data_IF_577101967708
#
_entry.id   IF_577101967708
#
_cell.length_a   1.000
_cell.length_b   1.000
_cell.length_c   1.000
_cell.angle_alpha   90.00
_cell.angle_beta   90.00
_cell.angle_gamma   90.00
#
_symmetry.space_group_name_H-M   'P 1'
#
loop_
_entity.id
_entity.type
_entity.pdbx_description
1 polymer ?
#
# COMPACT_ATOMS: atom_id res chain seq x y z
N UNK A 1 -13.94 -25.65 3.48
CA UNK A 1 -12.23 -25.53 3.02
C UNK A 1 -11.62 -24.22 2.17
N UNK A 2 -11.80 -24.58 0.97
CA UNK A 2 -11.63 -23.47 0.00
C UNK A 2 -11.95 -22.08 -0.05
N UNK A 3 -13.67 -22.20 0.37
CA UNK A 3 -14.58 -21.34 0.50
C UNK A 3 -14.35 -20.42 2.49
N UNK A 4 -13.62 -20.96 3.12
CA UNK A 4 -13.12 -20.08 3.83
C UNK A 4 -11.91 -19.42 4.33
N UNK A 5 -11.37 -19.96 3.47
CA UNK A 5 -9.86 -19.85 2.89
C UNK A 5 -10.41 -18.20 2.31
N UNK A 6 -10.94 -18.27 1.46
CA UNK A 6 -11.37 -17.09 0.13
C UNK A 6 -11.99 -15.71 0.89
N UNK A 7 -13.22 -16.36 1.88
CA UNK A 7 -13.84 -15.31 3.19
C UNK A 7 -13.18 -14.71 4.29
N UNK A 8 -12.01 -15.45 4.54
CA UNK A 8 -11.08 -14.79 5.58
C UNK A 8 -10.21 -13.61 4.75
N UNK A 9 -9.74 -14.56 3.49
CA UNK A 9 -9.13 -13.03 2.58
C UNK A 9 -9.77 -11.96 2.33
N UNK A 10 -11.15 -12.15 2.10
CA UNK A 10 -12.13 -10.82 1.84
C UNK A 10 -12.21 -9.73 2.43
N UNK A 11 -12.32 -10.48 4.02
CA UNK A 11 -12.71 -10.27 5.49
C UNK A 11 -11.71 -8.72 5.75
N UNK A 12 -10.04 -9.38 5.53
CA UNK A 12 -8.72 -8.65 6.05
C UNK A 12 -8.80 -7.78 4.71
N UNK A 13 -8.67 -8.40 3.26
CA UNK A 13 -8.43 -7.53 2.04
C UNK A 13 -9.70 -6.57 1.99
N UNK A 14 -10.72 -6.35 2.58
CA UNK A 14 -11.36 -5.15 2.52
C UNK A 14 -11.06 -3.93 3.28
N UNK A 15 -10.61 -4.43 4.26
CA UNK A 15 -9.53 -3.27 4.84
C UNK A 15 -8.50 -2.20 4.08
N UNK A 16 -8.16 -3.05 2.95
CA UNK A 16 -7.25 -2.30 2.21
C UNK A 16 -7.76 -1.60 0.94
N UNK A 17 -9.13 -2.12 0.84
CA UNK A 17 -10.05 -1.38 -0.06
C UNK A 17 -9.65 -0.11 -0.38
N UNK A 18 -10.27 0.95 0.90
CA UNK A 18 -10.06 2.33 0.64
C UNK A 18 -8.89 2.78 0.50
N UNK A 19 -7.69 2.77 0.51
CA UNK A 19 -6.38 2.89 0.47
C UNK A 19 -6.13 2.43 -0.98
N UNK A 20 -6.47 1.61 -1.33
CA UNK A 20 -6.04 0.92 -2.86
C UNK A 20 -6.78 1.78 -3.56
N UNK A 21 -7.99 2.66 -3.54
CA UNK A 21 -8.76 3.67 -3.95
C UNK A 21 -7.58 4.68 -4.03
N UNK A 22 -7.30 5.30 -3.15
CA UNK A 22 -6.38 6.23 -2.61
C UNK A 22 -5.20 6.51 -3.53
N UNK A 23 -4.52 5.20 -3.27
CA UNK A 23 -3.22 5.37 -4.18
C UNK A 23 -3.10 5.57 -5.19
N UNK A 24 -4.07 5.38 -6.48
CA UNK A 24 -4.08 5.71 -8.05
C UNK A 24 -4.57 7.34 -7.77
N UNK A 25 -5.17 8.04 -7.12
CA UNK A 25 -5.62 9.57 -7.06
C UNK A 25 -4.46 10.46 -6.64
N UNK A 26 -3.60 9.87 -5.94
CA UNK A 26 -2.49 10.49 -5.27
C UNK A 26 -1.31 10.50 -6.47
N UNK A 27 -1.02 9.11 -7.22
CA UNK A 27 -0.58 8.97 -8.38
C UNK A 27 -0.70 9.89 -9.38
N UNK A 28 -2.43 10.08 -9.67
CA UNK A 28 -2.60 11.05 -10.82
C UNK A 28 -2.56 12.46 -10.27
N UNK A 29 -2.28 13.02 -9.30
CA UNK A 29 -1.88 14.45 -8.53
C UNK A 29 -0.34 14.58 -9.11
N UNK A 30 0.78 13.67 -8.89
CA UNK A 30 1.79 13.41 -9.51
C UNK A 30 1.98 13.61 -10.60
N UNK A 31 1.52 12.89 -11.54
CA UNK A 31 1.09 13.06 -12.90
C UNK A 31 0.93 14.52 -13.58
N UNK A 32 -0.36 14.77 -12.78
CA UNK A 32 -0.35 16.51 -13.27
C UNK A 32 0.13 17.44 -12.68
N UNK A 33 0.92 17.09 -12.07
CA UNK A 33 1.93 18.52 -11.59
C UNK A 33 3.50 17.91 -12.53
N UNK A 34 2.96 16.76 -13.09
CA UNK A 34 4.74 16.89 -14.06
C UNK A 34 6.14 15.96 -13.15
N UNK A 35 5.79 15.67 -11.94
CA UNK A 35 6.58 14.78 -11.60
C UNK A 35 6.44 13.58 -11.61
N UNK A 36 7.11 12.74 -12.21
CA UNK A 36 6.55 11.27 -11.88
C UNK A 36 7.85 10.58 -11.84
N UNK A 37 9.05 11.43 -11.42
CA UNK A 37 10.21 10.59 -10.88
C UNK A 37 9.76 10.57 -9.30
N UNK A 38 9.91 11.55 -8.60
CA UNK A 38 9.43 11.55 -7.14
C UNK A 38 8.05 9.52 -6.86
N UNK A 39 7.08 9.88 -7.61
CA UNK A 39 6.32 8.69 -7.76
C UNK A 39 6.59 7.13 -7.77
N UNK A 40 7.74 7.43 -9.01
CA UNK A 40 8.15 6.74 -9.26
C UNK A 40 8.78 5.77 -7.98
N UNK A 41 9.80 6.49 -7.20
CA UNK A 41 10.43 5.99 -6.27
C UNK A 41 9.40 5.70 -4.98
N UNK A 42 8.49 6.38 -4.64
CA UNK A 42 7.59 6.11 -3.99
C UNK A 42 6.80 4.66 -4.08
N UNK A 43 6.71 4.37 -5.56
CA UNK A 43 6.00 3.21 -6.15
C UNK A 43 7.69 1.83 -5.82
N UNK A 44 8.71 2.14 -6.02
CA UNK A 44 9.28 1.20 -5.35
C UNK A 44 9.74 1.13 -4.08
N UNK A 45 9.94 2.19 -3.23
CA UNK A 45 9.51 1.96 -1.73
C UNK A 45 8.28 1.15 -1.45
N UNK A 46 7.21 1.61 -1.85
CA UNK A 46 5.83 0.84 -1.81
C UNK A 46 6.11 -0.88 -1.85
N UNK A 47 6.42 -1.58 -2.80
CA UNK A 47 6.58 -3.11 -3.14
C UNK A 47 7.76 -3.65 -2.47
N UNK A 48 9.18 -2.55 -2.02
CA UNK A 48 9.81 -3.39 -0.84
C UNK A 48 9.21 -3.25 0.57
N UNK A 49 8.20 -2.18 1.08
CA UNK A 49 7.61 -2.19 2.17
C UNK A 49 6.39 -3.52 2.14
N UNK A 50 5.76 -3.44 1.08
CA UNK A 50 4.80 -4.24 0.89
C UNK A 50 5.45 -5.71 1.08
N UNK A 51 6.58 -6.61 0.29
CA UNK A 51 7.57 -7.26 0.20
C UNK A 51 8.19 -7.64 1.71
N UNK A 52 8.30 -6.77 2.89
CA UNK A 52 8.99 -6.58 4.12
C UNK A 52 7.53 -7.07 4.94
N UNK A 53 6.75 -6.23 4.75
CA UNK A 53 5.15 -6.53 5.66
C UNK A 53 5.08 -8.04 5.41
N UNK A 54 4.75 -8.45 4.47
CA UNK A 54 4.17 -9.83 3.74
C UNK A 54 5.38 -10.89 4.40
N UNK A 55 6.51 -10.98 4.25
CA UNK A 55 7.09 -11.57 4.75
C UNK A 55 7.20 -11.24 6.21
N UNK A 56 6.94 -10.12 7.34
CA UNK A 56 6.89 -10.63 8.51
C UNK A 56 5.65 -11.66 9.30
N UNK A 57 4.71 -11.04 8.44
CA UNK A 57 3.23 -11.56 8.67
C UNK A 57 2.98 -13.14 8.63
N UNK A 58 3.87 -13.21 7.24
CA UNK A 58 3.28 -14.70 6.84
C UNK A 58 4.73 -15.64 7.44
N UNK A 59 5.53 -15.39 7.87
CA UNK A 59 6.83 -16.40 8.47
C UNK A 59 6.75 -16.31 9.80
N UNK A 60 6.73 -14.58 10.00
CA UNK A 60 7.25 -14.69 11.25
C UNK A 60 6.23 -14.87 12.36
N UNK A 61 4.99 -14.28 11.91
CA UNK A 61 3.85 -14.36 12.56
C UNK A 61 2.90 -15.72 12.17
N UNK A 62 3.28 -16.25 11.34
CA UNK A 62 2.60 -17.77 10.77
C UNK A 62 1.39 -17.39 10.36
N UNK A 63 0.67 -16.37 10.01
CA UNK A 63 -0.75 -16.04 9.69
C UNK A 63 -1.34 -16.50 8.40
N UNK A 64 -0.73 -16.84 7.98
CA UNK A 64 -0.78 -17.53 6.34
C UNK A 64 -1.38 -16.73 5.38
N UNK A 65 -2.86 -16.51 5.10
CA UNK A 65 -3.15 -15.88 3.97
C UNK A 65 -3.97 -14.55 4.81
N UNK A 66 -4.10 -14.87 6.03
CA UNK A 66 -4.43 -13.19 6.50
C UNK A 66 -3.05 -12.40 6.79
N UNK A 67 -2.54 -12.93 7.18
CA UNK A 67 -0.84 -12.27 7.06
C UNK A 67 -0.33 -11.74 5.69
N UNK A 68 -0.67 -12.27 4.08
CA UNK A 68 -0.84 -11.74 3.18
C UNK A 68 -1.42 -10.37 3.02
N UNK A 69 -2.84 -10.34 3.25
CA UNK A 69 -3.78 -9.61 3.47
C UNK A 69 -3.36 -8.64 4.32
N UNK A 70 -3.33 -8.49 5.17
CA UNK A 70 -2.25 -7.64 6.34
C UNK A 70 -0.96 -6.87 5.73
N UNK A 71 -0.42 -7.86 5.39
CA UNK A 71 1.05 -6.89 5.22
C UNK A 71 0.81 -5.97 3.87
N UNK A 72 -0.36 -6.09 2.71
CA UNK A 72 -0.78 -5.60 1.73
C UNK A 72 -1.47 -4.27 2.40
N UNK A 73 -2.52 -4.13 3.50
CA UNK A 73 -2.93 -3.42 3.75
C UNK A 73 -2.12 -2.39 4.53
N UNK A 74 -0.89 -2.90 5.31
CA UNK A 74 -0.19 -1.62 5.74
C UNK A 74 1.11 -0.91 4.89
N UNK A 75 1.27 -2.21 3.67
CA UNK A 75 1.74 -1.51 2.36
C UNK A 75 1.11 -0.38 1.92
N UNK A 76 -0.11 -0.50 1.63
CA UNK A 76 -1.29 0.75 1.01
C UNK A 76 -1.40 2.17 1.84
N UNK A 77 -1.34 1.75 2.91
CA UNK A 77 -1.40 2.72 4.05
C UNK A 77 0.02 3.75 4.16
N UNK A 78 1.28 2.47 4.00
CA UNK A 78 2.29 3.42 3.69
C UNK A 78 2.67 4.09 2.56
N UNK A 79 2.22 3.94 1.76
CA UNK A 79 2.58 4.21 0.01
C UNK A 79 1.81 5.69 0.20
N UNK A 80 0.30 5.97 0.86
CA UNK A 80 -0.38 6.84 0.53
C UNK A 80 -0.10 7.50 1.75
N UNK A 81 0.30 7.62 2.72
CA UNK A 81 0.69 8.66 3.91
C UNK A 81 2.35 8.93 3.34
N UNK A 82 3.13 8.40 2.55
CA UNK A 82 4.16 8.80 2.21
C UNK A 82 4.33 9.83 0.92
N UNK A 83 3.28 9.40 0.16
CA UNK A 83 2.78 10.03 -1.17
C UNK A 83 2.29 11.15 -0.90
N UNK A 84 1.32 11.36 0.24
CA UNK A 84 0.69 12.64 0.72
C UNK A 84 1.71 13.21 1.43
N UNK A 85 3.06 13.35 2.27
CA UNK A 85 3.59 13.62 2.74
C UNK A 85 4.55 14.52 1.76
N UNK A 86 5.32 13.82 0.70
CA UNK A 86 6.13 14.07 -0.48
C UNK A 86 5.05 15.05 -1.10
N UNK A 87 3.97 15.45 -1.42
CA UNK A 87 2.81 15.98 -2.23
C UNK A 87 3.24 17.05 -1.26
N UNK A 88 3.14 17.11 -0.18
CA UNK A 88 2.62 18.18 0.88
C UNK A 88 4.22 19.39 0.96
N UNK A 89 5.64 18.49 1.04
CA UNK A 89 6.59 19.05 1.03
C UNK A 89 6.91 19.47 -0.36
N UNK A 90 6.51 19.15 -1.38
CA UNK A 90 6.43 20.38 -2.65
C UNK A 90 5.44 21.28 -2.67
N UNK A 91 4.46 21.65 -2.16
CA UNK A 91 3.24 22.41 -2.36
C UNK A 91 4.09 23.32 -1.53
N UNK A 92 4.50 23.45 -0.05
CA UNK A 92 4.94 23.88 0.51
C UNK A 92 6.57 24.99 -0.20
N UNK A 93 6.99 24.08 -1.45
CA UNK A 93 8.55 24.63 -1.93
C UNK A 93 8.08 25.43 -3.29
N UNK A 94 6.62 25.36 -3.50
CA UNK A 94 5.91 26.31 -4.80
C UNK A 94 5.55 27.61 -4.12
#
# INVERSE_FOLDING_TARGET
>A
MDVEFTATALRFYALSLPFMFFWPLIYRVFQIRGRLLPVGVVGVIGVVANALFNYLFVFVLNLGIAGICLGTFLAYVFICTLGYFILRYYDKRA
#
